data_IF_950225391424
#
_entry.id   IF_950225391424
#
_cell.length_a   1.000
_cell.length_b   1.000
_cell.length_c   1.000
_cell.angle_alpha   90.00
_cell.angle_beta   90.00
_cell.angle_gamma   90.00
#
_symmetry.space_group_name_H-M   'P 1'
#
loop_
_entity.id
_entity.type
_entity.pdbx_description
1 polymer ?
#
# COMPACT_ATOMS: atom_id res chain seq x y z
N UNK A 1 78.48 -75.91 7.03
CA UNK A 1 77.27 -76.28 5.66
C UNK A 1 76.32 -76.31 6.02
N UNK A 2 75.87 -74.92 6.18
CA UNK A 2 74.24 -75.35 5.39
C UNK A 2 73.12 -75.83 4.64
N UNK A 3 71.92 -74.98 5.35
CA UNK A 3 70.57 -74.86 4.53
C UNK A 3 70.04 -76.24 5.09
N UNK A 4 68.60 -75.72 5.63
CA UNK A 4 67.29 -75.90 5.07
C UNK A 4 66.36 -76.64 5.01
N UNK A 5 65.56 -77.45 5.30
CA UNK A 5 63.99 -76.71 4.83
C UNK A 5 62.80 -77.00 5.79
N UNK A 6 61.98 -76.43 6.08
CA UNK A 6 60.53 -75.63 6.34
C UNK A 6 59.52 -76.06 5.60
N UNK A 7 58.76 -76.25 6.17
CA UNK A 7 57.27 -76.91 5.46
C UNK A 7 56.17 -76.86 6.38
N UNK A 8 55.31 -75.98 6.41
CA UNK A 8 53.85 -76.11 6.75
C UNK A 8 52.92 -77.11 7.76
N UNK A 9 51.97 -76.24 8.77
CA UNK A 9 50.68 -76.12 8.42
C UNK A 9 50.05 -75.32 9.72
N UNK A 10 49.33 -74.15 10.13
CA UNK A 10 48.84 -73.76 10.07
C UNK A 10 47.76 -73.44 10.93
N UNK A 11 46.44 -72.40 11.00
CA UNK A 11 45.64 -72.19 11.66
C UNK A 11 45.57 -71.34 13.02
N UNK A 12 44.61 -70.23 12.99
CA UNK A 12 43.58 -69.90 11.92
C UNK A 12 42.54 -68.79 13.23
N UNK A 13 42.78 -67.36 13.12
CA UNK A 13 41.38 -66.72 13.71
C UNK A 13 41.41 -65.76 12.73
N UNK A 14 39.74 -65.64 12.59
CA UNK A 14 38.97 -64.91 11.86
C UNK A 14 38.54 -62.94 12.66
N UNK A 15 38.76 -62.39 11.50
CA UNK A 15 38.25 -61.11 11.89
C UNK A 15 37.22 -60.39 10.15
N UNK A 16 35.92 -60.89 10.79
CA UNK A 16 35.07 -60.58 9.84
C UNK A 16 34.71 -58.64 9.64
N UNK A 17 35.82 -58.19 8.43
CA UNK A 17 35.59 -56.99 8.46
C UNK A 17 34.05 -56.44 7.36
N UNK A 18 33.30 -56.13 8.14
CA UNK A 18 31.76 -55.87 7.35
C UNK A 18 31.79 -54.27 6.67
N UNK A 19 31.98 -54.92 5.24
CA UNK A 19 31.47 -53.52 4.56
C UNK A 19 30.57 -52.69 4.20
N UNK A 20 30.04 -51.73 5.17
CA UNK A 20 28.52 -51.16 4.73
C UNK A 20 28.71 -50.54 3.55
N UNK A 21 27.74 -50.62 2.63
CA UNK A 21 27.93 -49.96 1.52
C UNK A 21 27.34 -48.86 1.45
N UNK A 22 28.17 -47.46 1.25
CA UNK A 22 27.76 -46.13 1.11
C UNK A 22 26.64 -46.02 0.04
N UNK A 23 25.81 -45.84 0.44
CA UNK A 23 24.27 -45.37 -0.60
C UNK A 23 24.92 -44.03 -1.30
N UNK A 24 26.11 -43.95 -1.73
CA UNK A 24 25.96 -42.72 -2.77
C UNK A 24 24.70 -41.93 -3.76
N UNK A 25 23.85 -41.46 -3.20
CA UNK A 25 22.98 -40.50 -3.61
C UNK A 25 23.23 -39.74 -4.83
N UNK A 26 22.74 -40.31 -5.61
CA UNK A 26 22.77 -39.99 -7.08
C UNK A 26 21.85 -38.33 -6.73
N UNK A 27 22.76 -37.52 -6.67
CA UNK A 27 22.23 -36.13 -6.56
C UNK A 27 21.73 -35.64 -8.35
N UNK A 28 20.42 -36.54 -8.39
CA UNK A 28 20.36 -35.67 -9.70
C UNK A 28 20.47 -34.39 -10.51
N UNK A 29 21.11 -34.19 -11.51
CA UNK A 29 21.72 -32.97 -11.62
C UNK A 29 20.78 -32.59 -12.53
N UNK A 30 19.27 -32.18 -12.34
CA UNK A 30 18.52 -31.51 -13.42
C UNK A 30 19.25 -29.85 -14.02
N UNK A 31 19.68 -30.62 -15.21
CA UNK A 31 20.39 -29.51 -16.38
C UNK A 31 19.18 -28.15 -16.28
N UNK A 32 19.77 -27.29 -15.79
CA UNK A 32 19.30 -26.02 -15.65
C UNK A 32 19.01 -25.27 -17.20
N UNK A 33 17.54 -25.53 -17.01
CA UNK A 33 17.01 -24.66 -18.60
C UNK A 33 18.10 -23.21 -18.39
N UNK A 34 18.50 -22.62 -19.38
CA UNK A 34 18.78 -21.24 -19.11
C UNK A 34 17.46 -20.70 -19.53
N UNK A 35 18.23 -18.93 -19.03
CA UNK A 35 16.35 -18.12 -18.30
C UNK A 35 17.15 -16.84 -18.68
N UNK A 36 16.47 -16.15 -18.80
CA UNK A 36 16.68 -14.59 -18.59
C UNK A 36 15.15 -13.94 -17.77
N UNK A 37 15.56 -13.31 -16.90
CA UNK A 37 14.75 -12.66 -16.22
C UNK A 37 14.73 -11.06 -16.46
N UNK A 38 13.23 -10.21 -16.46
CA UNK A 38 13.30 -8.91 -16.85
C UNK A 38 12.09 -8.54 -16.04
N UNK A 39 11.97 -7.30 -15.29
CA UNK A 39 11.14 -6.34 -14.80
C UNK A 39 10.68 -5.30 -15.99
N UNK A 40 9.37 -5.53 -15.65
CA UNK A 40 8.15 -4.75 -16.95
C UNK A 40 7.16 -4.43 -15.89
N UNK A 41 7.58 -2.19 -16.02
CA UNK A 41 6.70 -1.93 -15.89
C UNK A 41 5.53 -1.10 -16.56
N UNK A 42 4.42 -1.12 -16.10
CA UNK A 42 3.24 -0.64 -16.77
C UNK A 42 2.16 0.59 -16.34
N UNK A 43 1.98 1.54 -16.61
CA UNK A 43 0.97 2.57 -16.43
C UNK A 43 -0.47 2.74 -17.00
N UNK A 44 -1.07 3.25 -16.40
CA UNK A 44 -2.54 3.97 -16.72
C UNK A 44 -2.98 4.90 -16.26
N UNK A 45 -3.46 6.24 -17.19
CA UNK A 45 -3.74 7.19 -16.11
C UNK A 45 -5.55 6.94 -16.17
N UNK A 46 -6.27 8.07 -15.47
CA UNK A 46 -7.62 7.89 -15.77
C UNK A 46 -8.28 9.19 -14.72
N UNK A 47 -8.83 10.32 -15.23
CA UNK A 47 -9.49 11.22 -14.43
C UNK A 47 -10.48 10.58 -13.21
N UNK A 48 -10.21 11.16 -12.03
CA UNK A 48 -11.00 11.07 -11.05
C UNK A 48 -12.06 11.00 -11.06
N UNK A 49 -13.14 10.10 -10.32
CA UNK A 49 -14.60 10.02 -10.58
C UNK A 49 -14.74 10.50 -9.22
N UNK A 50 -14.55 10.29 -8.21
CA UNK A 50 -14.62 10.95 -7.08
C UNK A 50 -13.74 11.51 -6.08
N UNK A 51 -13.86 11.90 -5.43
CA UNK A 51 -13.45 12.83 -4.22
C UNK A 51 -13.31 11.76 -2.58
N UNK A 52 -12.20 12.02 -1.90
CA UNK A 52 -12.47 11.44 -0.55
C UNK A 52 -12.35 12.63 0.29
N UNK A 53 -13.07 13.09 1.31
CA UNK A 53 -12.80 14.71 2.50
C UNK A 53 -12.58 13.45 3.67
N UNK A 54 -11.75 13.78 4.50
CA UNK A 54 -11.86 13.91 5.88
C UNK A 54 -11.36 14.94 6.44
N UNK A 55 -12.20 15.03 7.89
CA UNK A 55 -12.61 16.76 8.28
C UNK A 55 -13.01 15.53 9.34
N UNK A 56 -12.98 16.71 10.89
CA UNK A 56 -13.37 16.38 12.02
C UNK A 56 -13.96 17.28 12.99
N UNK A 57 -14.40 17.24 13.89
CA UNK A 57 -15.22 17.97 14.95
C UNK A 57 -14.62 17.75 15.89
N UNK A 58 -14.20 18.68 16.84
CA UNK A 58 -13.53 18.71 17.81
C UNK A 58 -14.32 20.05 18.99
N UNK A 59 -14.14 19.14 19.92
CA UNK A 59 -15.28 19.60 21.00
C UNK A 59 -14.26 19.64 22.23
N UNK A 60 -14.78 20.28 23.32
CA UNK A 60 -13.71 20.53 24.64
C UNK A 60 -14.84 21.05 25.80
N UNK A 61 -14.79 20.39 26.64
CA UNK A 61 -16.02 20.47 28.23
C UNK A 61 -14.97 20.28 29.54
N UNK A 62 -15.50 20.50 30.69
CA UNK A 62 -14.59 20.91 32.09
C UNK A 62 -14.62 19.01 31.94
N UNK A 63 -15.82 18.40 31.64
CA UNK A 63 -15.87 16.41 31.76
C UNK A 63 -16.21 16.00 30.36
N UNK A 64 -15.40 15.00 30.41
CA UNK A 64 -15.36 13.84 29.22
C UNK A 64 -16.65 13.67 28.82
N UNK A 65 -17.77 13.46 29.54
CA UNK A 65 -18.94 13.39 29.02
C UNK A 65 -19.57 14.36 28.68
N UNK A 66 -19.66 15.43 29.63
CA UNK A 66 -19.88 16.62 28.78
C UNK A 66 -19.52 17.03 27.17
N UNK A 67 -18.25 16.99 26.64
CA UNK A 67 -17.61 16.81 25.63
C UNK A 67 -18.11 16.10 24.39
N UNK A 68 -18.09 14.53 25.33
CA UNK A 68 -19.05 13.63 24.28
C UNK A 68 -20.08 13.83 23.89
N UNK A 69 -21.16 14.59 24.63
CA UNK A 69 -22.41 14.87 24.48
C UNK A 69 -22.60 15.73 23.94
N UNK A 70 -21.42 17.18 23.59
CA UNK A 70 -21.95 18.16 22.54
C UNK A 70 -21.06 17.75 20.88
N UNK A 71 -19.88 16.93 21.18
CA UNK A 71 -19.16 16.31 20.12
C UNK A 71 -20.50 15.69 19.49
N UNK A 72 -20.69 14.41 20.07
CA UNK A 72 -21.79 13.40 19.02
C UNK A 72 -22.86 13.85 18.97
N UNK A 73 -23.71 15.57 19.48
CA UNK A 73 -25.01 16.18 18.52
C UNK A 73 -24.26 17.02 17.16
N UNK A 74 -22.84 17.70 17.41
CA UNK A 74 -23.17 18.05 16.53
C UNK A 74 -22.40 17.07 15.58
N UNK A 75 -21.89 16.16 15.18
CA UNK A 75 -21.43 15.45 14.28
C UNK A 75 -22.73 14.67 14.14
N UNK A 76 -23.77 14.65 14.53
CA UNK A 76 -25.34 13.73 14.14
C UNK A 76 -26.08 14.57 13.35
N UNK A 77 -25.50 16.40 13.57
CA UNK A 77 -26.10 17.75 12.65
C UNK A 77 -25.17 17.45 11.27
N UNK A 78 -23.75 17.15 11.54
CA UNK A 78 -23.27 17.11 10.32
C UNK A 78 -23.55 15.78 8.85
N UNK A 79 -23.51 15.23 9.87
CA UNK A 79 -23.68 13.36 8.50
C UNK A 79 -25.73 13.67 8.26
N UNK A 80 -26.61 14.38 9.08
CA UNK A 80 -27.65 14.77 8.64
C UNK A 80 -27.60 15.97 7.40
N UNK A 81 -27.09 16.81 7.19
CA UNK A 81 -27.08 17.86 6.30
C UNK A 81 -26.29 17.13 5.40
N UNK A 82 -25.21 16.68 5.29
CA UNK A 82 -24.42 15.61 4.27
C UNK A 82 -25.86 14.27 3.93
N UNK A 83 -26.06 13.88 4.08
CA UNK A 83 -27.38 12.93 3.57
C UNK A 83 -28.27 13.88 2.85
N UNK A 84 -28.69 14.95 3.43
CA UNK A 84 -29.43 15.90 2.82
C UNK A 84 -29.12 16.23 1.30
N UNK A 85 -27.75 16.91 1.34
CA UNK A 85 -26.57 16.78 0.35
C UNK A 85 -26.80 15.83 -0.91
N UNK A 86 -27.11 14.52 0.01
CA UNK A 86 -27.31 13.73 -1.27
C UNK A 86 -26.46 12.25 -0.89
N UNK A 87 -25.45 12.37 0.04
CA UNK A 87 -24.19 11.82 0.23
C UNK A 87 -24.69 10.60 1.28
N UNK A 88 -24.72 9.18 0.56
CA UNK A 88 -25.19 7.93 1.18
C UNK A 88 -24.62 7.51 2.18
N UNK A 89 -25.58 7.09 2.98
CA UNK A 89 -24.92 6.51 4.03
C UNK A 89 -23.65 5.50 3.71
N UNK A 90 -23.78 4.50 3.17
CA UNK A 90 -22.25 4.08 2.64
C UNK A 90 -21.09 4.58 2.85
N UNK A 91 -20.95 6.03 2.12
CA UNK A 91 -20.15 7.01 1.58
C UNK A 91 -19.73 8.05 3.21
N UNK A 92 -20.35 7.56 4.17
CA UNK A 92 -20.28 8.23 5.36
C UNK A 92 -19.08 7.40 6.03
N UNK A 93 -18.37 7.85 7.01
CA UNK A 93 -17.32 6.65 7.87
C UNK A 93 -16.73 7.47 8.98
N UNK A 94 -17.21 6.94 10.27
CA UNK A 94 -16.37 7.87 11.29
C UNK A 94 -14.80 7.11 11.42
N UNK A 95 -14.01 8.37 11.50
CA UNK A 95 -12.70 8.12 11.76
C UNK A 95 -12.24 8.77 12.77
N UNK A 96 -10.90 8.42 13.23
CA UNK A 96 -10.25 8.97 14.63
C UNK A 96 -10.83 9.76 16.18
N UNK A 97 -12.01 8.78 16.25
CA UNK A 97 -13.06 8.98 17.20
C UNK A 97 -11.82 9.25 18.36
N UNK A 98 -11.50 9.97 19.49
CA UNK A 98 -10.58 9.91 20.37
C UNK A 98 -11.23 11.07 21.58
N UNK A 99 -11.07 10.65 22.93
CA UNK A 99 -11.12 11.46 24.20
C UNK A 99 -9.74 11.52 24.47
N UNK A 100 -9.45 13.00 24.92
CA UNK A 100 -8.31 13.26 25.48
C UNK A 100 -7.97 14.20 26.50
N UNK A 101 -7.93 14.09 28.05
CA UNK A 101 -7.74 15.04 28.46
C UNK A 101 -6.40 16.32 28.13
N UNK A 102 -7.34 17.64 28.64
CA UNK A 102 -6.53 18.86 28.57
C UNK A 102 -5.61 19.27 30.00
N UNK A 103 -4.27 19.13 29.61
CA UNK A 103 -3.54 19.38 30.93
C UNK A 103 -3.44 21.05 30.92
N UNK A 104 -3.43 21.47 32.16
CA UNK A 104 -2.30 22.96 32.36
C UNK A 104 -0.94 22.92 33.04
N UNK A 105 -0.06 23.03 32.16
CA UNK A 105 1.20 23.07 33.26
C UNK A 105 1.41 24.13 33.51
N UNK A 106 1.91 23.74 34.36
CA UNK A 106 2.60 24.99 35.32
C UNK A 106 4.44 25.50 35.64
N UNK A 107 4.82 26.12 35.51
CA UNK A 107 6.16 26.57 35.34
C UNK A 107 6.39 25.92 36.62
N UNK A 108 7.83 25.99 37.13
CA UNK A 108 8.44 25.40 38.30
C UNK A 108 8.64 26.86 38.89
N UNK A 109 8.07 26.77 40.37
CA UNK A 109 8.04 27.79 41.28
C UNK A 109 9.44 27.55 42.01
N UNK A 110 10.39 28.24 42.47
CA UNK A 110 11.70 28.01 43.29
C UNK A 110 12.22 26.70 43.13
N UNK A 111 12.15 26.45 41.21
CA UNK A 111 12.76 24.77 41.34
C UNK A 111 11.90 23.58 41.94
N UNK A 112 10.52 23.98 42.64
CA UNK A 112 9.77 22.66 42.34
C UNK A 112 8.95 22.61 41.48
N UNK A 113 9.16 20.87 41.39
CA UNK A 113 8.05 20.86 40.10
C UNK A 113 6.74 20.72 40.19
N UNK A 114 5.98 21.15 39.91
CA UNK A 114 4.47 21.39 40.23
C UNK A 114 3.77 20.11 38.81
N UNK A 115 2.67 18.83 39.13
CA UNK A 115 2.49 18.49 38.29
C UNK A 115 1.01 18.94 37.44
N UNK A 116 1.19 18.52 36.15
CA UNK A 116 0.46 19.17 35.86
C UNK A 116 -1.23 18.66 35.93
N UNK A 117 -2.15 19.69 36.12
CA UNK A 117 -3.80 19.57 36.52
C UNK A 117 -4.62 19.16 34.89
N UNK A 118 -5.56 18.64 34.93
CA UNK A 118 -6.30 18.49 34.25
C UNK A 118 -6.94 19.80 34.10
N UNK A 119 -7.28 20.20 33.12
CA UNK A 119 -8.15 21.71 32.99
C UNK A 119 -9.76 21.25 32.72
N UNK A 120 -9.56 20.17 31.36
CA UNK A 120 -10.88 19.56 30.64
C UNK A 120 -10.88 18.10 29.65
N UNK A 121 -11.57 18.11 29.29
CA UNK A 121 -10.93 17.06 28.12
C UNK A 121 -11.66 17.26 27.13
N UNK A 122 -11.22 17.21 25.81
CA UNK A 122 -11.39 16.92 24.27
C UNK A 122 -11.81 15.91 23.71
N UNK A 123 -12.98 15.87 22.89
CA UNK A 123 -13.14 14.78 22.24
C UNK A 123 -12.97 15.55 20.48
N UNK A 124 -12.74 14.66 19.87
CA UNK A 124 -11.88 14.55 18.17
C UNK A 124 -12.95 13.51 17.78
N UNK A 125 -13.82 14.04 16.81
CA UNK A 125 -14.42 12.91 16.42
C UNK A 125 -14.28 12.75 14.43
N UNK A 126 -13.72 12.17 14.04
CA UNK A 126 -13.20 12.56 11.77
C UNK A 126 -14.45 11.42 11.64
N UNK A 127 -14.73 12.20 10.03
CA UNK A 127 -15.45 11.81 9.29
C UNK A 127 -14.60 11.98 8.14
N UNK A 128 -14.84 10.39 7.59
CA UNK A 128 -14.42 10.39 6.28
C UNK A 128 -15.75 10.26 5.17
N UNK A 129 -15.38 10.81 4.16
CA UNK A 129 -16.34 11.05 2.97
C UNK A 129 -16.05 11.08 1.84
N UNK A 130 -17.32 9.81 1.38
CA UNK A 130 -16.93 9.68 -0.63
C UNK A 130 -17.92 10.47 -1.11
N UNK A 131 -17.32 11.56 -1.74
CA UNK A 131 -18.03 12.35 -2.76
C UNK A 131 -17.98 11.80 -4.15
N UNK A 132 -18.84 11.15 -4.55
CA UNK A 132 -19.07 10.45 -5.62
C UNK A 132 -19.75 11.08 -7.21
N UNK A 133 -20.27 12.68 -7.04
CA UNK A 133 -20.45 12.83 -7.71
C UNK A 133 -19.31 14.83 -7.64
N UNK A 134 -18.66 14.89 -8.20
CA UNK A 134 -17.61 15.70 -8.46
C UNK A 134 -18.22 17.20 -8.35
N UNK A 135 -18.94 17.28 -9.16
CA UNK A 135 -19.67 18.33 -9.42
C UNK A 135 -20.43 19.09 -8.04
N UNK A 136 -20.96 18.26 -7.37
CA UNK A 136 -21.19 18.71 -5.97
C UNK A 136 -20.02 18.99 -4.99
N UNK A 137 -18.95 19.14 -4.96
CA UNK A 137 -17.53 18.95 -4.14
C UNK A 137 -17.56 20.48 -3.23
N UNK A 138 -17.94 21.25 -4.28
CA UNK A 138 -17.99 22.80 -3.65
C UNK A 138 -18.80 23.05 -2.44
N UNK A 139 -20.08 22.74 -2.97
CA UNK A 139 -21.28 22.78 -2.34
C UNK A 139 -21.25 22.19 -1.21
N UNK A 140 -20.50 20.81 -0.82
CA UNK A 140 -20.70 19.91 0.22
C UNK A 140 -19.13 20.25 0.71
N UNK A 141 -18.32 21.01 0.60
CA UNK A 141 -17.36 21.75 1.16
C UNK A 141 -17.54 23.06 1.96
N UNK A 142 -18.32 23.73 1.08
CA UNK A 142 -18.94 24.98 2.10
C UNK A 142 -20.10 24.90 3.33
N UNK A 143 -21.02 23.59 2.76
CA UNK A 143 -21.79 23.11 4.03
C UNK A 143 -20.94 22.85 5.06
N UNK A 144 -20.24 21.68 4.79
CA UNK A 144 -19.25 21.33 5.84
C UNK A 144 -18.55 22.68 6.50
N UNK A 145 -18.24 23.49 6.17
CA UNK A 145 -17.36 24.75 6.98
C UNK A 145 -18.39 25.24 8.02
N UNK A 146 -19.77 25.53 7.01
CA UNK A 146 -20.88 26.31 7.76
C UNK A 146 -21.17 25.21 9.53
N UNK A 147 -20.75 24.16 9.25
CA UNK A 147 -21.42 23.13 10.39
C UNK A 147 -20.72 22.92 11.43
N UNK A 148 -19.43 23.27 10.98
CA UNK A 148 -18.87 23.48 12.68
C UNK A 148 -17.43 22.71 12.26
N UNK A 149 -17.52 22.23 11.51
CA UNK A 149 -15.77 21.41 11.13
C UNK A 149 -14.97 22.14 11.43
N UNK A 150 -14.14 22.12 12.35
CA UNK A 150 -13.04 23.14 12.52
C UNK A 150 -11.59 22.53 12.81
N UNK A 151 -11.12 21.15 12.05
CA UNK A 151 -10.33 20.53 11.65
C UNK A 151 -10.31 19.57 10.73
N UNK A 152 -8.92 19.51 9.66
CA UNK A 152 -9.10 18.83 8.59
C UNK A 152 -9.59 19.56 6.95
N UNK A 153 -9.82 18.80 6.27
CA UNK A 153 -10.60 19.56 4.65
C UNK A 153 -8.99 18.90 3.87
N UNK A 154 -8.36 17.83 3.83
CA UNK A 154 -7.83 17.08 3.25
C UNK A 154 -8.74 16.42 2.27
N UNK A 155 -8.94 16.48 0.77
CA UNK A 155 -9.30 16.21 -0.45
C UNK A 155 -7.82 15.15 -1.17
N UNK A 156 -9.25 14.07 -1.29
CA UNK A 156 -7.94 13.20 -2.32
C UNK A 156 -9.01 13.09 -3.29
N UNK A 157 -8.63 13.03 -4.82
CA UNK A 157 -9.31 12.74 -5.73
C UNK A 157 -8.99 11.21 -5.80
N UNK A 158 -9.92 10.48 -5.65
CA UNK A 158 -9.87 9.01 -6.58
C UNK A 158 -10.68 8.23 -7.39
N UNK A 159 -10.50 6.74 -8.08
CA UNK A 159 -11.67 6.24 -8.55
C UNK A 159 -12.39 5.26 -8.18
N UNK A 160 -13.37 5.57 -8.01
CA UNK A 160 -14.30 4.21 -7.35
C UNK A 160 -13.91 2.64 -8.03
N UNK A 161 -13.92 2.68 -8.93
CA UNK A 161 -13.34 1.78 -9.92
C UNK A 161 -12.69 1.65 -10.62
N UNK A 162 -11.07 1.22 -10.51
CA UNK A 162 -9.57 1.88 -10.88
C UNK A 162 -9.43 0.16 -11.85
N UNK A 163 -9.94 -0.81 -11.60
CA UNK A 163 -9.67 -2.10 -12.51
C UNK A 163 -9.80 -2.26 -13.84
N UNK A 164 -10.18 -1.46 -14.71
CA UNK A 164 -9.99 -1.49 -16.00
C UNK A 164 -8.45 -1.03 -16.22
N UNK A 165 -8.58 0.04 -15.73
CA UNK A 165 -7.42 1.20 -15.54
C UNK A 165 -6.13 0.31 -14.88
N UNK A 166 -5.90 -0.19 -14.28
CA UNK A 166 -4.79 -1.19 -13.22
C UNK A 166 -5.12 -2.56 -14.54
N UNK A 167 -6.16 -2.97 -15.35
CA UNK A 167 -5.66 -4.28 -16.01
C UNK A 167 -4.76 -3.44 -17.33
N UNK A 168 -5.18 -2.25 -17.71
CA UNK A 168 -4.28 -1.80 -18.98
C UNK A 168 -2.91 -1.11 -18.67
N UNK A 169 -2.66 -1.30 -17.15
CA UNK A 169 -1.31 -0.82 -16.76
C UNK A 169 -0.93 -2.20 -16.59
N UNK A 170 -1.07 -3.28 -16.46
CA UNK A 170 -1.11 -4.99 -16.02
C UNK A 170 -0.62 -5.27 -17.53
N UNK A 171 -1.15 -4.71 -18.48
CA UNK A 171 -0.56 -5.57 -20.07
C UNK A 171 0.30 -5.08 -20.49
N UNK A 172 0.52 -3.19 -20.19
CA UNK A 172 1.21 -2.37 -20.25
C UNK A 172 2.96 -3.01 -19.90
N UNK A 173 3.10 -3.41 -18.64
CA UNK A 173 4.00 -4.04 -17.76
C UNK A 173 4.34 -5.09 -18.74
N UNK A 174 3.32 -6.13 -18.73
CA UNK A 174 3.47 -7.53 -19.72
C UNK A 174 4.19 -6.99 -20.81
N UNK A 175 3.71 -6.09 -21.42
CA UNK A 175 4.09 -5.78 -22.93
C UNK A 175 5.31 -5.08 -23.21
N UNK A 176 6.25 -4.29 -21.94
CA UNK A 176 7.76 -4.28 -21.48
C UNK A 176 8.28 -4.55 -21.37
N UNK A 177 7.71 -5.96 -20.34
CA UNK A 177 8.90 -7.03 -20.18
C UNK A 177 9.04 -7.80 -20.88
N UNK A 178 8.17 -8.25 -22.23
CA UNK A 178 8.63 -8.82 -23.59
C UNK A 178 9.64 -8.33 -24.25
N UNK A 179 9.16 -6.87 -24.22
CA UNK A 179 9.82 -5.88 -24.95
C UNK A 179 11.10 -5.40 -25.01
N UNK A 180 11.46 -5.72 -23.29
CA UNK A 180 12.90 -5.50 -22.38
C UNK A 180 13.62 -7.03 -22.99
N UNK A 181 13.15 -8.17 -22.48
CA UNK A 181 13.45 -9.31 -23.11
C UNK A 181 13.97 -9.76 -24.55
N UNK A 182 13.45 -9.08 -25.73
CA UNK A 182 13.18 -9.36 -26.92
C UNK A 182 14.84 -8.59 -27.26
N UNK A 183 15.32 -7.64 -26.58
CA UNK A 183 16.15 -6.61 -26.74
C UNK A 183 17.47 -7.19 -26.13
N UNK A 184 17.58 -7.49 -25.14
CA UNK A 184 18.17 -8.53 -24.29
C UNK A 184 18.78 -9.75 -25.21
N UNK A 185 18.04 -10.51 -25.60
CA UNK A 185 18.32 -12.00 -26.79
C UNK A 185 19.00 -11.21 -27.37
N UNK A 186 18.25 -10.15 -28.33
CA UNK A 186 18.79 -9.97 -29.14
C UNK A 186 20.33 -9.50 -29.58
N UNK A 187 20.35 -8.70 -28.93
CA UNK A 187 21.87 -8.18 -28.19
C UNK A 187 22.77 -9.05 -28.16
N UNK A 188 22.35 -10.53 -27.29
CA UNK A 188 22.92 -11.48 -27.06
C UNK A 188 23.54 -12.27 -27.96
N UNK A 189 22.49 -12.29 -28.91
CA UNK A 189 22.79 -13.38 -30.14
C UNK A 189 22.09 -14.54 -29.61
N UNK A 190 21.38 -14.35 -28.95
CA UNK A 190 20.40 -16.19 -28.41
C UNK A 190 18.38 -15.24 -28.90
N UNK A 191 17.84 -16.87 -28.81
CA UNK A 191 16.88 -16.77 -28.85
C UNK A 191 15.58 -16.68 -27.61
N UNK A 192 15.00 -15.64 -27.57
CA UNK A 192 13.95 -16.05 -26.32
C UNK A 192 12.79 -17.05 -26.86
N UNK A 193 13.09 -17.51 -25.71
CA UNK A 193 11.77 -18.71 -25.67
C UNK A 193 10.08 -18.59 -25.48
N UNK A 194 10.17 -19.44 -24.81
CA UNK A 194 8.50 -19.77 -23.76
C UNK A 194 8.94 -19.03 -22.65
N UNK A 195 7.96 -17.78 -21.82
CA UNK A 195 7.36 -17.67 -20.51
C UNK A 195 7.83 -19.02 -19.44
N UNK A 196 8.37 -18.76 -18.51
CA UNK A 196 8.61 -19.72 -17.43
C UNK A 196 7.83 -19.41 -15.97
N UNK A 197 8.10 -18.32 -15.85
CA UNK A 197 7.38 -17.80 -14.32
C UNK A 197 6.45 -16.05 -14.74
N UNK A 198 5.27 -15.80 -14.58
CA UNK A 198 5.43 -14.29 -14.14
C UNK A 198 4.57 -14.34 -12.79
N UNK A 199 5.99 -13.41 -12.12
CA UNK A 199 4.91 -12.73 -10.63
C UNK A 199 4.90 -11.03 -10.99
N UNK A 200 3.73 -10.86 -10.56
CA UNK A 200 2.84 -9.54 -10.16
C UNK A 200 3.37 -9.43 -8.90
N UNK A 201 3.70 -8.06 -8.30
CA UNK A 201 4.25 -7.30 -7.29
C UNK A 201 2.77 -6.73 -6.63
N UNK A 202 2.22 -7.81 -5.46
CA UNK A 202 1.00 -8.12 -5.08
C UNK A 202 0.36 -6.90 -3.89
N UNK A 203 1.45 -5.70 -3.80
CA UNK A 203 0.52 -4.46 -3.73
C UNK A 203 -0.28 -3.65 -4.80
N UNK A 204 -1.28 -3.45 -4.22
CA UNK A 204 -2.79 -2.74 -4.57
C UNK A 204 -2.00 -1.62 -5.22
N UNK A 205 -2.19 -1.49 -6.70
CA UNK A 205 -1.58 0.15 -7.15
C UNK A 205 -2.39 1.27 -6.20
N UNK A 206 -2.12 1.82 -5.70
CA UNK A 206 -2.27 3.02 -5.32
C UNK A 206 -2.20 4.18 -6.32
N UNK A 207 -3.29 5.22 -6.73
CA UNK A 207 -3.17 6.38 -7.58
C UNK A 207 -1.89 7.09 -7.14
N UNK A 208 -1.06 7.79 -7.76
CA UNK A 208 -0.49 9.19 -7.69
C UNK A 208 -0.92 9.93 -8.47
N UNK A 209 -1.35 11.08 -7.75
CA UNK A 209 -1.63 12.21 -8.45
C UNK A 209 -0.60 12.41 -9.07
N UNK A 210 -0.92 12.85 -10.60
CA UNK A 210 -0.06 13.72 -11.37
C UNK A 210 -0.11 15.32 -11.18
N UNK A 211 0.86 16.04 -10.26
CA UNK A 211 0.70 17.49 -10.47
C UNK A 211 0.64 17.64 -11.90
N UNK A 212 -0.24 17.41 -12.91
CA UNK A 212 -0.02 19.00 -13.67
C UNK A 212 0.05 20.37 -13.70
N UNK A 213 1.10 20.99 -13.94
CA UNK A 213 1.59 22.12 -13.57
C UNK A 213 1.36 22.95 -14.95
N UNK A 214 -0.12 22.98 -14.15
CA UNK A 214 -1.06 23.93 -15.64
C UNK A 214 -1.13 25.31 -14.46
N UNK A 215 -0.71 26.84 -15.62
CA UNK A 215 -1.30 27.72 -15.26
C UNK A 215 -2.25 28.29 -15.60
N UNK A 216 -2.83 29.34 -14.51
CA UNK A 216 -3.53 29.85 -13.91
C UNK A 216 -4.99 30.25 -14.85
N UNK A 217 -6.04 29.37 -14.90
CA UNK A 217 -7.55 30.30 -15.48
C UNK A 217 -8.13 30.46 -13.84
N UNK A 218 -8.36 31.43 -13.29
CA UNK A 218 -9.51 32.04 -12.30
C UNK A 218 -10.88 32.62 -13.44
N UNK A 219 -11.11 31.45 -13.31
CA UNK A 219 -12.53 31.96 -13.34
C UNK A 219 -13.79 32.36 -12.29
N UNK A 220 -14.10 33.55 -11.94
CA UNK A 220 -15.04 34.36 -10.84
C UNK A 220 -16.18 33.11 -10.90
N UNK A 221 -16.10 32.69 -9.66
CA UNK A 221 -17.32 31.61 -9.09
C UNK A 221 -17.01 31.57 -7.25
N UNK A 222 -18.40 32.26 -7.35
CA UNK A 222 -18.13 31.83 -5.36
C UNK A 222 -17.68 31.07 -4.56
N UNK A 223 -17.29 29.69 -5.16
CA UNK A 223 -17.17 28.23 -4.87
C UNK A 223 -15.96 28.47 -4.70
N UNK A 224 -14.93 27.38 -3.85
CA UNK A 224 -13.97 26.89 -4.33
C UNK A 224 -13.37 26.21 -5.71
N UNK A 225 -12.62 26.68 -6.11
CA UNK A 225 -11.67 26.78 -7.79
C UNK A 225 -11.41 24.98 -7.35
N UNK A 226 -12.33 23.95 -8.22
CA UNK A 226 -11.17 22.88 -7.52
C UNK A 226 -10.69 21.98 -9.02
N UNK A 227 -9.21 21.81 -9.16
CA UNK A 227 -8.82 20.98 -10.41
C UNK A 227 -8.52 19.36 -9.67
N UNK A 228 -9.12 18.48 -10.50
CA UNK A 228 -8.79 17.17 -10.08
C UNK A 228 -7.29 16.77 -10.61
N UNK A 229 -7.40 17.28 -11.73
CA UNK A 229 -5.98 16.51 -12.32
C UNK A 229 -6.47 14.72 -12.70
N UNK A 230 -5.31 14.51 -12.79
CA UNK A 230 -5.26 12.78 -13.56
C UNK A 230 -4.61 11.90 -12.58
N UNK A 231 -5.34 10.92 -12.12
CA UNK A 231 -4.64 9.32 -11.04
C UNK A 231 -3.95 8.49 -12.07
N UNK A 232 -2.34 7.99 -11.95
CA UNK A 232 -1.73 7.29 -12.61
C UNK A 232 -1.66 5.86 -11.75
N UNK A 233 -1.74 4.73 -12.31
CA UNK A 233 -2.32 3.57 -11.70
C UNK A 233 -0.52 2.62 -12.12
N UNK A 234 0.29 1.97 -11.45
CA UNK A 234 1.14 1.40 -11.76
C UNK A 234 1.48 -0.20 -11.59
N UNK A 235 2.14 -0.56 -12.46
CA UNK A 235 1.65 -2.38 -12.36
C UNK A 235 3.45 -2.87 -13.16
N UNK A 236 4.07 -3.50 -11.52
CA UNK A 236 5.01 -4.10 -11.76
C UNK A 236 5.11 -5.14 -12.23
N UNK A 237 5.76 -5.90 -13.01
CA UNK A 237 6.04 -7.75 -13.34
C UNK A 237 7.47 -8.25 -13.73
N UNK A 238 7.51 -8.96 -12.83
CA UNK A 238 8.92 -9.77 -13.47
C UNK A 238 8.41 -10.88 -14.21
N UNK A 239 9.10 -11.29 -15.19
CA UNK A 239 8.90 -12.58 -16.37
C UNK A 239 10.38 -12.83 -16.31
N UNK A 240 9.97 -14.46 -16.06
CA UNK A 240 11.67 -15.55 -16.62
C UNK A 240 10.86 -15.71 -17.69
N UNK A 241 12.08 -15.98 -18.90
CA UNK A 241 11.71 -16.33 -19.87
C UNK A 241 13.01 -17.97 -20.39
N UNK A 242 12.24 -18.93 -21.01
CA UNK A 242 13.37 -19.53 -20.93
C UNK A 242 14.29 -18.87 -22.47
N UNK A 243 15.95 -19.35 -22.66
CA UNK A 243 16.84 -19.05 -23.95
C UNK A 243 16.95 -20.34 -24.71
N UNK A 244 16.48 -20.13 -26.26
CA UNK A 244 16.79 -21.02 -26.86
C UNK A 244 17.92 -20.71 -27.29
N UNK A 245 18.99 -21.89 -27.36
CA UNK A 245 19.88 -22.02 -28.03
C UNK A 245 20.21 -22.45 -29.39
#
# INVERSE_FOLDING_TARGET
>A
MTSILARTVALGAFTALAVLPMAVSAQESTKREPVISVSGEGDAAVAPDMAVLSFSVVKQAETAAAALTENSKAMKEVQTALKSAGIADRDLQTSNFSVQPLYKQFEPKDGVYVPPEITGYQVTNGLTVRVRDLAKLGEILDSSVKLGINQGGDIAFTNDKPDATVTEARKAAVADAVAKAKTLTEAAGVKLGRILEISENMQRPMPVPQTMMRAAAMEKSDSVPIAAGENTYKVNVNVTFALEQ
#
